data_IF_735478377959
#
_entry.id   IF_735478377959
#
_cell.length_a   1.000
_cell.length_b   1.000
_cell.length_c   1.000
_cell.angle_alpha   90.00
_cell.angle_beta   90.00
_cell.angle_gamma   90.00
#
_symmetry.space_group_name_H-M   'P 1'
#
loop_
_entity.id
_entity.type
_entity.pdbx_description
1 polymer ?
#
# COMPACT_ATOMS: atom_id res chain seq x y z
N UNK A 1 2.48 1.37 -19.99
CA UNK A 1 3.13 -0.20 -19.48
C UNK A 1 4.19 0.27 -20.09
N UNK A 2 5.31 -0.67 -19.72
CA UNK A 2 6.48 -0.64 -20.70
C UNK A 2 7.23 -1.85 -20.60
N UNK A 3 8.42 -2.37 -21.51
CA UNK A 3 8.22 -3.92 -21.95
C UNK A 3 9.73 -4.32 -20.64
N UNK A 4 10.22 -5.45 -20.50
CA UNK A 4 11.06 -5.87 -19.69
C UNK A 4 12.12 -5.35 -19.91
N UNK A 5 12.58 -4.56 -21.14
CA UNK A 5 13.61 -4.42 -20.85
C UNK A 5 14.19 -2.58 -20.57
N UNK A 6 12.84 -1.66 -20.71
CA UNK A 6 12.41 -0.74 -20.56
C UNK A 6 12.34 -0.84 -19.18
N UNK A 7 11.61 -1.72 -18.22
CA UNK A 7 12.14 -2.00 -16.94
C UNK A 7 12.92 -1.95 -16.24
N UNK A 8 13.99 -2.80 -16.92
CA UNK A 8 15.45 -3.39 -16.81
C UNK A 8 16.02 -2.11 -16.48
N UNK A 9 16.17 -1.56 -17.44
CA UNK A 9 16.82 0.10 -17.57
C UNK A 9 16.49 1.22 -16.82
N UNK A 10 14.89 1.00 -16.07
CA UNK A 10 14.26 1.95 -15.20
C UNK A 10 15.11 1.83 -14.05
N UNK A 11 14.87 0.72 -13.43
CA UNK A 11 15.67 -0.13 -12.29
C UNK A 11 17.49 -0.07 -12.25
N UNK A 12 17.84 0.32 -13.25
CA UNK A 12 19.32 0.44 -12.88
C UNK A 12 19.66 1.78 -12.99
N UNK A 13 19.07 2.94 -13.77
CA UNK A 13 18.74 3.92 -13.36
C UNK A 13 18.52 4.57 -11.98
N UNK A 14 17.37 3.94 -11.23
CA UNK A 14 17.05 4.01 -10.24
C UNK A 14 18.73 3.46 -8.98
N UNK A 15 19.18 2.79 -9.41
CA UNK A 15 20.23 2.34 -8.42
C UNK A 15 21.45 3.17 -8.55
N UNK A 16 21.52 3.90 -9.70
CA UNK A 16 22.86 5.08 -10.15
C UNK A 16 21.79 6.47 -9.37
N UNK A 17 20.68 6.26 -9.10
CA UNK A 17 20.14 7.69 -8.57
C UNK A 17 20.01 7.79 -7.25
N UNK A 18 20.19 6.54 -6.58
CA UNK A 18 19.83 6.29 -5.28
C UNK A 18 21.43 6.62 -4.32
N UNK A 19 22.48 6.66 -5.08
CA UNK A 19 23.53 7.50 -4.52
C UNK A 19 23.98 8.85 -4.28
N UNK A 20 22.47 9.27 -5.16
CA UNK A 20 22.76 11.03 -4.92
C UNK A 20 21.84 11.76 -4.64
N UNK A 21 21.57 12.80 -3.24
CA UNK A 21 20.86 13.59 -2.66
C UNK A 21 19.97 14.02 -3.30
N UNK A 22 20.62 14.99 -4.15
CA UNK A 22 19.78 15.57 -5.34
C UNK A 22 18.59 15.29 -6.16
N UNK A 23 19.48 13.77 -6.85
CA UNK A 23 18.72 13.05 -7.63
C UNK A 23 17.54 12.32 -6.81
N UNK A 24 17.65 11.57 -5.84
CA UNK A 24 16.59 11.54 -5.12
C UNK A 24 15.49 12.15 -4.91
N UNK A 25 15.79 13.49 -3.69
CA UNK A 25 14.89 14.57 -3.71
C UNK A 25 13.78 15.04 -4.86
N UNK A 26 14.89 15.03 -6.06
CA UNK A 26 14.11 15.15 -7.46
C UNK A 26 13.22 13.92 -7.62
N UNK A 27 13.41 12.67 -7.66
CA UNK A 27 13.01 11.41 -8.05
C UNK A 27 12.01 11.18 -7.12
N UNK A 28 11.76 11.41 -6.24
CA UNK A 28 11.06 11.32 -5.14
C UNK A 28 10.12 12.14 -4.09
N UNK A 29 9.62 13.30 -5.04
CA UNK A 29 9.24 14.47 -4.34
C UNK A 29 7.91 13.88 -2.68
N UNK A 30 8.67 14.44 -1.71
CA UNK A 30 7.42 13.53 -0.71
C UNK A 30 6.13 13.81 -0.67
N UNK A 31 5.74 14.52 -1.42
CA UNK A 31 4.21 14.85 -1.95
C UNK A 31 3.56 14.51 -2.90
N UNK A 32 4.24 13.69 -3.74
CA UNK A 32 3.59 13.09 -4.91
C UNK A 32 3.14 11.95 -4.45
N UNK A 33 2.41 11.42 -5.44
CA UNK A 33 1.28 9.51 -5.57
C UNK A 33 1.42 8.97 -6.54
N UNK A 34 1.10 7.38 -6.13
CA UNK A 34 0.95 6.96 -7.66
C UNK A 34 -0.34 6.72 -7.38
N UNK A 35 -0.86 6.74 -9.31
CA UNK A 35 -1.67 6.67 -9.47
C UNK A 35 -2.43 5.23 -10.51
N UNK A 36 -2.75 3.68 -9.82
CA UNK A 36 -2.90 3.14 -10.51
C UNK A 36 -4.11 3.14 -10.88
N UNK A 37 -4.81 2.86 -12.09
CA UNK A 37 -5.76 2.72 -12.98
C UNK A 37 -6.52 1.73 -12.79
N UNK A 38 -7.92 1.45 -12.99
CA UNK A 38 -8.68 0.65 -13.09
C UNK A 38 -8.19 -0.41 -14.03
N UNK A 39 -6.98 -0.10 -15.25
CA UNK A 39 -6.75 -1.46 -16.71
C UNK A 39 -5.63 -1.91 -16.11
N UNK A 40 -4.67 -0.91 -15.15
CA UNK A 40 -3.81 -1.46 -14.63
C UNK A 40 -3.71 -2.80 -12.85
N UNK A 41 -5.07 -2.57 -12.84
CA UNK A 41 -5.40 -3.67 -11.76
C UNK A 41 -5.67 -4.25 -12.44
N UNK A 42 -7.25 -4.40 -13.12
CA UNK A 42 -7.67 -5.73 -14.08
C UNK A 42 -6.64 -6.38 -14.86
N UNK A 43 -5.48 -5.49 -15.45
CA UNK A 43 -3.77 -6.38 -15.93
C UNK A 43 -3.60 -6.77 -14.49
N UNK A 44 -3.50 -6.37 -13.80
CA UNK A 44 -2.36 -7.30 -12.85
C UNK A 44 -3.22 -8.46 -12.20
N UNK A 45 -4.42 -8.61 -11.87
CA UNK A 45 -5.39 -9.45 -11.35
C UNK A 45 -5.55 -11.14 -12.56
N UNK A 46 -5.45 -10.27 -13.93
CA UNK A 46 -5.63 -11.00 -14.74
C UNK A 46 -4.33 -12.19 -15.00
N UNK A 47 -3.53 -11.27 -14.20
CA UNK A 47 -1.71 -12.28 -14.73
C UNK A 47 -1.23 -12.32 -13.20
N UNK A 48 -1.77 -12.45 -12.60
CA UNK A 48 -1.34 -12.61 -11.08
C UNK A 48 -1.81 -13.94 -10.90
N UNK A 49 -1.34 -15.32 -10.43
CA UNK A 49 -1.50 -16.44 -9.94
C UNK A 49 -1.34 -16.72 -8.41
N UNK A 50 -0.74 -15.74 -7.67
CA UNK A 50 -0.62 -15.58 -5.97
C UNK A 50 -1.21 -14.22 -5.32
N UNK A 51 -1.15 -14.47 -3.98
CA UNK A 51 -2.02 -13.81 -3.00
C UNK A 51 -0.90 -12.20 -3.02
N UNK A 52 0.11 -11.86 -3.64
CA UNK A 52 1.00 -11.18 -3.37
C UNK A 52 1.39 -10.78 -5.10
N UNK A 53 2.17 -9.61 -5.35
CA UNK A 53 2.65 -8.79 -6.05
C UNK A 53 3.85 -8.25 -6.23
N UNK A 54 5.05 -7.68 -6.43
CA UNK A 54 6.10 -6.81 -6.38
C UNK A 54 5.88 -5.92 -7.12
N UNK A 55 6.07 -4.35 -6.44
CA UNK A 55 6.36 -3.09 -7.22
C UNK A 55 7.72 -2.29 -7.10
N UNK A 56 8.08 -2.97 -8.42
CA UNK A 56 9.74 -2.05 -8.43
C UNK A 56 9.35 -0.87 -8.64
N UNK A 57 10.61 -0.14 -7.98
CA UNK A 57 10.82 1.63 -8.31
C UNK A 57 11.86 2.07 -8.99
N UNK A 58 11.41 2.35 -10.36
CA UNK A 58 12.71 3.00 -11.48
C UNK A 58 12.21 3.94 -11.85
N UNK A 59 13.51 4.45 -12.29
CA UNK A 59 13.37 5.90 -13.11
C UNK A 59 13.47 6.07 -14.84
N UNK A 60 12.23 6.34 -15.03
CA UNK A 60 11.15 6.32 -16.31
C UNK A 60 11.21 7.72 -17.30
N UNK A 61 11.99 8.28 -18.23
CA UNK A 61 11.65 9.56 -18.73
C UNK A 61 11.73 10.75 -17.32
N UNK A 62 12.84 10.53 -16.75
CA UNK A 62 13.11 11.70 -15.68
C UNK A 62 12.47 11.57 -14.04
N UNK A 63 11.40 10.45 -14.71
CA UNK A 63 10.68 10.44 -13.15
C UNK A 63 10.62 9.05 -12.98
N UNK A 64 10.16 8.99 -11.21
CA UNK A 64 9.94 8.04 -10.66
C UNK A 64 8.78 6.87 -11.13
N UNK A 65 8.92 5.64 -11.33
CA UNK A 65 7.95 5.12 -12.06
C UNK A 65 7.90 3.79 -11.05
N UNK A 66 6.27 3.17 -10.50
CA UNK A 66 6.17 1.88 -10.12
C UNK A 66 5.68 1.27 -11.40
N UNK A 67 6.71 -0.09 -11.12
CA UNK A 67 6.07 -1.29 -12.24
C UNK A 67 5.97 -2.26 -11.78
N UNK A 68 4.88 -2.95 -12.33
CA UNK A 68 3.97 -4.22 -11.46
C UNK A 68 4.14 -5.40 -11.68
N UNK A 69 4.77 -5.96 -10.85
CA UNK A 69 5.29 -7.37 -10.95
C UNK A 69 4.15 -8.83 -10.22
N UNK A 70 3.52 -9.31 -11.87
CA UNK A 70 2.91 -10.78 -11.11
C UNK A 70 3.81 -11.61 -10.84
N UNK A 71 3.17 -12.48 -10.14
CA UNK A 71 3.90 -13.42 -9.31
C UNK A 71 2.98 -14.97 -9.66
N UNK A 72 3.32 -15.88 -9.96
CA UNK A 72 3.38 -17.47 -10.37
C UNK A 72 2.69 -17.99 -8.69
N UNK A 73 1.80 -19.48 -8.61
CA UNK A 73 1.14 -19.52 -7.30
C UNK A 73 2.67 -20.53 -6.89
N UNK A 74 3.83 -19.92 -7.23
CA UNK A 74 4.79 -20.09 -6.28
C UNK A 74 5.58 -19.08 -5.74
N UNK A 75 5.10 -18.22 -6.20
CA UNK A 75 5.89 -17.12 -6.09
C UNK A 75 6.64 -16.35 -6.70
N UNK A 76 6.92 -16.69 -8.10
CA UNK A 76 7.81 -16.66 -8.70
C UNK A 76 7.41 -15.62 -9.95
N UNK A 77 8.85 -14.47 -9.90
CA UNK A 77 7.95 -13.23 -11.41
C UNK A 77 7.89 -14.13 -12.37
N UNK A 78 6.62 -13.29 -13.03
CA UNK A 78 5.91 -14.00 -14.41
C UNK A 78 6.89 -13.54 -15.22
N UNK A 79 7.49 -14.05 -16.41
CA UNK A 79 8.43 -13.24 -17.54
C UNK A 79 7.18 -12.73 -18.71
N UNK A 80 6.45 -11.61 -18.81
CA UNK A 80 5.77 -11.15 -19.28
C UNK A 80 6.26 -9.82 -20.62
N UNK A 81 6.03 -9.86 -21.72
CA UNK A 81 6.82 -8.77 -22.81
C UNK A 81 6.53 -7.74 -22.12
N UNK A 82 5.49 -7.08 -21.52
CA UNK A 82 5.31 -5.49 -20.60
C UNK A 82 4.49 -5.91 -19.30
N UNK A 83 4.53 -4.60 -18.74
CA UNK A 83 4.23 -4.89 -17.44
C UNK A 83 3.68 -3.21 -17.30
N UNK A 84 2.55 -3.60 -16.33
CA UNK A 84 1.75 -2.19 -16.10
C UNK A 84 2.60 -1.52 -15.21
N UNK A 85 2.42 0.29 -15.05
CA UNK A 85 3.12 0.83 -14.54
C UNK A 85 2.15 2.26 -14.07
N UNK A 86 2.86 2.70 -12.96
CA UNK A 86 2.23 4.29 -12.77
C UNK A 86 3.52 5.17 -12.25
N UNK A 87 3.39 6.28 -12.58
CA UNK A 87 4.65 7.24 -12.65
C UNK A 87 3.83 7.76 -11.34
N UNK A 88 5.17 8.52 -10.21
CA UNK A 88 5.24 9.27 -9.21
C UNK A 88 4.41 10.92 -9.72
N UNK A 89 3.25 11.13 -9.36
CA UNK A 89 2.72 12.48 -9.79
C UNK A 89 2.08 13.55 -8.63
N UNK A 90 2.01 14.81 -8.79
CA UNK A 90 1.29 15.92 -7.98
C UNK A 90 0.07 14.79 -8.15
N UNK A 91 -1.06 15.24 -6.59
CA UNK A 91 -2.35 14.42 -6.36
C UNK A 91 -3.11 15.61 -7.39
N UNK A 92 -3.95 14.72 -8.01
CA UNK A 92 -4.67 15.72 -9.25
C UNK A 92 -5.78 16.22 -8.33
N UNK A 93 -6.54 15.58 -6.72
CA UNK A 93 -7.75 16.14 -6.52
C UNK A 93 -7.49 15.27 -5.17
N UNK A 94 -8.08 16.08 -3.91
CA UNK A 94 -8.33 15.88 -2.30
C UNK A 94 -8.37 14.58 -2.54
N UNK A 95 -7.66 13.78 -1.51
CA UNK A 95 -7.75 12.40 -0.94
C UNK A 95 -8.64 12.46 -0.07
N UNK A 96 -9.90 11.85 0.31
CA UNK A 96 -10.64 11.64 1.41
C UNK A 96 -10.25 10.25 2.21
N UNK A 97 -9.86 10.48 3.71
CA UNK A 97 -9.77 9.10 4.19
C UNK A 97 -10.84 8.79 5.32
N UNK A 98 -11.75 7.54 4.86
CA UNK A 98 -13.05 7.54 5.69
C UNK A 98 -13.19 6.22 6.57
N UNK A 99 -13.41 6.59 7.58
CA UNK A 99 -13.31 5.48 8.66
C UNK A 99 -14.51 5.21 9.34
N UNK A 100 -15.81 4.21 8.98
CA UNK A 100 -16.89 4.26 9.73
C UNK A 100 -16.86 2.57 10.38
N UNK A 101 -17.33 3.37 11.83
CA UNK A 101 -17.62 2.20 12.88
C UNK A 101 -19.32 2.31 13.10
N UNK A 102 -19.53 0.90 12.73
CA UNK A 102 -21.12 0.80 13.35
C UNK A 102 -21.09 -0.18 14.44
N UNK A 103 -21.75 0.50 15.56
CA UNK A 103 -22.27 -0.04 17.12
C UNK A 103 -23.57 -0.50 16.96
N UNK A 104 -24.00 -1.73 17.71
CA UNK A 104 -25.14 -2.57 17.33
C UNK A 104 -25.40 -2.07 18.90
N UNK A 105 -27.04 -1.95 19.48
CA UNK A 105 -27.46 -1.64 20.17
C UNK A 105 -28.83 -2.51 20.33
N UNK A 106 -28.94 -3.52 21.24
CA UNK A 106 -30.07 -4.58 21.19
C UNK A 106 -30.43 -4.28 22.05
N UNK A 107 -32.17 -3.49 22.60
CA UNK A 107 -32.84 -3.51 23.23
C UNK A 107 -34.53 -4.70 23.42
N UNK A 108 -33.99 -5.49 24.52
CA UNK A 108 -34.72 -6.55 24.82
C UNK A 108 -35.52 -6.52 25.88
N UNK A 109 -36.54 -6.26 26.14
CA UNK A 109 -37.85 -5.81 26.74
C UNK A 109 -38.82 -7.37 27.13
N UNK A 110 -38.53 -7.78 28.13
CA UNK A 110 -39.74 -9.12 28.46
C UNK A 110 -41.00 -8.92 29.04
N UNK A 111 -42.32 -9.31 28.89
CA UNK A 111 -43.83 -8.58 29.59
C UNK A 111 -43.71 -10.08 30.24
N UNK A 112 -44.08 -10.09 31.30
CA UNK A 112 -45.22 -10.88 31.73
C UNK A 112 -45.87 -11.70 31.19
N UNK A 113 -46.58 -12.96 31.93
CA UNK A 113 -48.07 -13.27 31.30
C UNK A 113 -49.35 -12.71 31.50
N UNK A 114 -49.33 -11.61 32.16
CA UNK A 114 -50.28 -10.61 32.74
C UNK A 114 -49.94 -9.07 32.04
N UNK A 115 -49.12 -8.77 31.35
CA UNK A 115 -48.63 -8.08 30.10
C UNK A 115 -47.78 -6.81 31.01
N UNK A 116 -47.27 -6.91 31.68
CA UNK A 116 -46.45 -6.67 32.70
C UNK A 116 -45.01 -6.16 32.29
N UNK A 117 -44.38 -5.17 32.06
CA UNK A 117 -42.80 -4.98 32.08
C UNK A 117 -42.27 -5.85 33.20
N UNK A 118 -41.50 -6.88 32.95
CA UNK A 118 -41.03 -8.09 33.47
C UNK A 118 -39.17 -7.83 34.13
N UNK A 119 -38.97 -7.01 32.64
CA UNK A 119 -37.52 -6.82 32.82
C UNK A 119 -37.02 -6.23 31.01
N UNK A 120 -36.12 -4.58 31.32
CA UNK A 120 -35.73 -4.34 29.96
C UNK A 120 -34.06 -4.24 30.31
N UNK A 121 -33.64 -5.26 29.55
CA UNK A 121 -31.83 -5.22 29.44
C UNK A 121 -31.98 -4.26 27.75
N UNK A 122 -30.38 -3.33 27.65
CA UNK A 122 -29.99 -3.01 26.80
C UNK A 122 -28.11 -3.25 26.71
N UNK A 123 -28.25 -4.27 25.50
CA UNK A 123 -27.46 -4.94 25.29
C UNK A 123 -26.20 -3.94 24.20
N UNK A 124 -25.46 -2.92 24.65
CA UNK A 124 -24.55 -2.38 23.65
C UNK A 124 -23.42 -3.45 23.21
N UNK A 125 -23.38 -3.90 21.88
CA UNK A 125 -22.12 -4.41 21.26
C UNK A 125 -20.92 -3.89 20.01
N UNK A 126 -20.07 -3.22 20.86
CA UNK A 126 -19.27 -2.54 19.95
C UNK A 126 -18.79 -3.61 18.45
N UNK A 127 -18.52 -3.20 17.43
CA UNK A 127 -18.11 -4.09 16.20
C UNK A 127 -16.38 -4.66 17.10
N UNK A 128 -16.03 -5.82 16.69
CA UNK A 128 -15.07 -6.49 17.14
C UNK A 128 -13.80 -5.73 16.07
N UNK A 129 -12.67 -5.00 16.91
CA UNK A 129 -11.56 -4.66 15.71
C UNK A 129 -11.32 -6.04 14.82
N UNK A 130 -11.40 -6.47 13.70
CA UNK A 130 -10.97 -6.71 13.21
C UNK A 130 -9.70 -6.65 13.18
N UNK A 131 -8.68 -7.62 13.59
CA UNK A 131 -7.27 -7.24 14.26
C UNK A 131 -6.29 -6.96 13.72
N UNK A 132 -6.42 -6.14 12.57
CA UNK A 132 -5.27 -5.99 11.49
C UNK A 132 -5.54 -4.64 10.66
N UNK A 133 -6.45 -3.82 11.12
CA UNK A 133 -6.34 -2.85 10.51
C UNK A 133 -5.70 -1.52 11.46
N UNK A 134 -4.71 -1.18 10.96
CA UNK A 134 -4.03 0.30 11.93
C UNK A 134 -5.48 1.72 11.92
N UNK A 135 -5.42 1.84 12.97
CA UNK A 135 -6.93 2.92 13.10
C UNK A 135 -5.92 4.26 11.98
N UNK A 136 -6.56 4.81 11.35
CA UNK A 136 -6.44 6.06 10.07
C UNK A 136 -5.73 7.16 10.70
N UNK A 137 -5.79 7.54 12.18
CA UNK A 137 -4.93 8.57 12.64
C UNK A 137 -3.29 7.98 12.74
N UNK A 138 -3.35 7.03 13.16
CA UNK A 138 -1.62 6.16 12.90
C UNK A 138 -1.41 6.15 11.68
N UNK A 139 -2.05 6.05 10.47
CA UNK A 139 -1.49 5.82 9.43
C UNK A 139 -1.25 7.45 8.48
N UNK A 140 -2.25 8.38 9.12
CA UNK A 140 -2.55 9.73 8.86
C UNK A 140 -0.52 10.60 9.10
N UNK A 141 -0.34 10.01 10.54
CA UNK A 141 0.74 10.16 11.33
C UNK A 141 2.25 9.77 10.18
N UNK A 142 1.78 8.47 9.90
CA UNK A 142 3.14 8.05 9.10
C UNK A 142 3.41 8.65 7.81
N UNK A 143 2.07 8.87 7.26
CA UNK A 143 2.42 9.97 6.06
C UNK A 143 2.90 11.22 6.71
N UNK A 144 2.73 12.01 7.21
CA UNK A 144 2.71 12.97 7.96
C UNK A 144 4.19 13.23 8.11
N UNK A 145 4.77 12.24 8.72
CA UNK A 145 6.55 12.00 9.10
C UNK A 145 7.26 11.36 7.73
N UNK A 146 6.49 10.72 6.66
CA UNK A 146 7.19 10.59 5.66
C UNK A 146 7.76 12.41 4.80
N UNK A 147 6.05 12.77 4.87
CA UNK A 147 6.44 14.44 4.31
C UNK A 147 6.92 15.05 4.61
N UNK A 148 7.56 15.60 6.21
CA UNK A 148 8.43 16.04 6.86
C UNK A 148 9.71 15.51 7.09
N UNK A 149 9.89 14.14 7.02
CA UNK A 149 11.46 13.72 7.30
C UNK A 149 11.84 12.80 6.22
N UNK A 150 11.31 12.68 4.92
CA UNK A 150 11.96 11.59 3.80
C UNK A 150 13.04 11.90 3.14
N UNK A 151 13.07 13.49 3.38
CA UNK A 151 14.92 13.71 2.87
C UNK A 151 15.85 13.85 4.21
N UNK A 152 15.48 13.99 5.02
CA UNK A 152 16.82 13.61 6.29
C UNK A 152 16.68 11.67 6.30
N UNK A 153 16.09 11.19 6.32
CA UNK A 153 15.91 9.14 5.99
C UNK A 153 16.76 9.52 4.99
N UNK A 154 16.48 9.84 3.68
CA UNK A 154 17.34 9.46 2.24
C UNK A 154 19.10 10.04 2.70
N UNK A 155 18.96 11.45 3.30
CA UNK A 155 20.76 11.34 3.58
C UNK A 155 21.07 10.65 4.38
N UNK A 156 20.04 10.02 5.44
CA UNK A 156 21.23 8.93 6.07
C UNK A 156 21.26 8.05 5.59
N UNK A 157 20.40 7.28 4.83
CA UNK A 157 20.67 6.09 4.27
C UNK A 157 21.61 6.31 2.92
N UNK A 158 21.67 7.25 2.32
CA UNK A 158 22.92 7.68 1.41
C UNK A 158 24.16 7.78 2.32
N UNK A 159 24.47 8.66 3.25
CA UNK A 159 25.49 8.58 4.34
C UNK A 159 25.46 6.94 4.41
N UNK A 160 25.04 6.53 4.80
CA UNK A 160 25.55 5.23 5.94
C UNK A 160 25.94 3.87 4.92
N UNK A 161 25.21 4.18 4.12
CA UNK A 161 25.18 2.87 3.19
C UNK A 161 25.64 3.38 1.00
N UNK A 162 25.61 4.29 1.15
CA UNK A 162 26.11 4.92 -0.41
C UNK A 162 24.57 4.41 -0.92
N UNK A 163 23.15 4.62 -0.35
CA UNK A 163 22.01 4.38 -0.70
C UNK A 163 21.52 2.83 -1.02
N UNK A 164 22.59 1.72 -0.97
CA UNK A 164 22.37 -0.05 -1.34
C UNK A 164 20.90 0.08 -0.66
N UNK A 165 20.89 0.73 0.62
CA UNK A 165 19.43 0.20 1.88
C UNK A 165 18.30 0.92 1.57
N UNK A 166 18.18 1.69 0.48
CA UNK A 166 16.92 2.66 -0.47
C UNK A 166 16.19 1.46 -1.08
N UNK A 167 15.18 1.43 -0.71
CA UNK A 167 14.00 0.65 -1.60
C UNK A 167 14.13 0.26 -2.88
N UNK A 168 13.83 -0.38 -3.47
CA UNK A 168 13.72 -1.35 -4.77
C UNK A 168 12.61 -1.97 -4.91
N UNK A 169 12.05 -3.02 -4.39
CA UNK A 169 11.03 -3.74 -4.40
C UNK A 169 10.28 -3.52 -3.73
N UNK A 170 9.17 -3.47 -3.30
CA UNK A 170 7.36 -3.52 -2.36
C UNK A 170 7.02 -5.35 -2.55
N UNK A 171 6.68 -5.75 -1.86
CA UNK A 171 5.84 -6.98 -1.57
C UNK A 171 4.48 -6.19 -1.33
N UNK A 172 3.67 -6.80 -1.89
CA UNK A 172 2.47 -5.91 -2.02
C UNK A 172 1.06 -7.26 -1.98
N UNK A 173 0.23 -7.07 -0.85
CA UNK A 173 -1.20 -8.44 -1.15
C UNK A 173 -1.69 -7.38 -2.15
N UNK A 174 -2.27 -8.87 -2.83
CA UNK A 174 -3.41 -8.21 -3.97
C UNK A 174 -4.39 -7.50 -3.80
N UNK A 175 -5.19 -7.95 -2.42
CA UNK A 175 -5.86 -7.36 -1.54
C UNK A 175 -5.88 -5.96 -1.32
N UNK A 176 -4.89 -5.40 -1.12
CA UNK A 176 -4.67 -3.90 -1.14
C UNK A 176 -4.97 -3.13 -2.36
N UNK A 177 -5.06 -4.02 -3.08
CA UNK A 177 -5.70 -3.61 -4.99
C UNK A 177 -6.98 -4.75 -4.89
N UNK A 178 -8.48 -3.68 -4.33
CA UNK A 178 -9.53 -4.47 -4.91
C UNK A 178 -9.77 -5.09 -6.30
N UNK A 179 -10.76 -5.65 -6.31
CA UNK A 179 -11.39 -6.08 -7.45
C UNK A 179 -12.18 -4.90 -8.35
N UNK A 180 -12.52 -4.50 -9.20
CA UNK A 180 -13.48 -3.66 -9.72
C UNK A 180 -13.66 -1.90 -8.67
N UNK A 181 -12.34 -1.49 -8.74
CA UNK A 181 -11.52 -0.16 -8.44
C UNK A 181 -11.12 0.35 -9.77
N UNK A 182 -12.36 1.48 -9.99
CA UNK A 182 -11.55 2.49 -11.08
C UNK A 182 -10.33 2.90 -10.95
N UNK A 183 -9.54 3.63 -9.54
CA UNK A 183 -8.63 3.97 -9.47
C UNK A 183 -8.34 3.89 -8.03
N UNK A 184 -6.42 3.39 -7.86
CA UNK A 184 -6.20 3.70 -6.40
C UNK A 184 -5.04 4.42 -6.19
N UNK A 185 -4.69 5.04 -5.42
CA UNK A 185 -3.84 6.13 -5.01
C UNK A 185 -3.21 5.46 -4.09
N UNK A 186 -1.59 4.99 -4.56
CA UNK A 186 -0.67 4.22 -3.64
C UNK A 186 0.17 5.98 -3.21
N UNK A 187 0.28 6.06 -1.80
CA UNK A 187 0.71 6.93 -1.01
C UNK A 187 2.44 6.61 -0.09
N UNK A 188 3.67 7.36 -0.08
CA UNK A 188 4.49 7.00 0.55
C UNK A 188 4.32 7.48 2.03
N UNK A 189 4.79 6.41 3.04
CA UNK A 189 4.51 6.20 4.62
C UNK A 189 5.91 5.80 5.33
N UNK A 190 5.61 6.41 6.52
CA UNK A 190 7.16 5.61 6.85
C UNK A 190 6.57 4.34 8.07
N UNK A 191 6.86 3.21 8.31
CA UNK A 191 6.62 2.59 9.50
C UNK A 191 7.94 1.95 10.15
N UNK A 192 7.67 1.81 11.31
CA UNK A 192 8.87 1.33 12.20
C UNK A 192 8.92 -0.24 12.54
N UNK A 193 9.78 -0.69 12.14
CA UNK A 193 10.42 -1.81 12.02
C UNK A 193 10.59 -2.35 13.47
N UNK A 194 10.19 -2.93 14.11
CA UNK A 194 10.48 -3.81 15.42
C UNK A 194 12.05 -5.15 15.25
N UNK A 195 11.80 -5.32 13.95
CA UNK A 195 12.36 -6.69 14.03
C UNK A 195 13.81 -5.86 13.56
N UNK A 196 14.06 -4.76 12.51
CA UNK A 196 14.97 -4.22 11.87
C UNK A 196 15.66 -3.12 12.78
N UNK A 197 14.78 -2.23 14.01
CA UNK A 197 14.77 -1.36 14.85
C UNK A 197 15.30 -0.14 14.03
N UNK A 198 14.09 -0.39 13.07
CA UNK A 198 14.37 1.33 12.17
C UNK A 198 13.21 1.38 11.41
N UNK A 199 13.03 2.61 10.77
CA UNK A 199 11.98 3.28 10.22
C UNK A 199 12.10 2.68 8.18
N UNK A 200 11.34 2.23 8.08
CA UNK A 200 11.00 1.62 6.95
C UNK A 200 10.13 2.48 5.95
N UNK A 201 10.42 2.94 4.70
CA UNK A 201 9.39 3.46 3.86
C UNK A 201 8.30 2.19 3.37
N UNK A 202 7.18 2.29 3.22
CA UNK A 202 6.19 2.09 3.02
C UNK A 202 5.17 2.80 1.74
N UNK A 203 4.06 2.08 0.89
CA UNK A 203 3.01 2.75 0.34
C UNK A 203 1.82 1.69 0.85
N UNK A 204 0.93 2.89 1.24
CA UNK A 204 -0.50 3.33 1.37
C UNK A 204 -0.91 3.35 0.50
N UNK A 205 -2.11 2.04 0.27
CA UNK A 205 -3.36 2.29 -0.67
C UNK A 205 -4.51 3.24 -0.02
N UNK A 206 -5.06 4.19 -1.19
CA UNK A 206 -6.30 4.56 -0.56
C UNK A 206 -6.95 3.99 -1.79
N UNK A 207 -8.29 4.26 -1.49
CA UNK A 207 -9.47 3.49 -2.68
C UNK A 207 -10.28 4.94 -2.32
N UNK A 208 -11.23 4.84 -3.56
CA UNK A 208 -12.28 6.00 -3.74
C UNK A 208 -13.19 5.63 -2.87
N UNK A 209 -13.27 6.82 -1.89
CA UNK A 209 -14.70 6.97 -0.83
C UNK A 209 -15.64 6.02 -0.73
N UNK A 210 -16.10 5.97 -2.29
CA UNK A 210 -17.60 5.29 -2.81
C UNK A 210 -17.85 4.25 -2.54
N UNK A 211 -16.82 3.53 -2.73
CA UNK A 211 -16.81 1.81 -2.12
C UNK A 211 -17.08 1.59 -0.72
N UNK A 212 -16.46 2.03 0.38
CA UNK A 212 -16.49 2.09 1.69
C UNK A 212 -18.39 1.92 2.19
N UNK A 213 -18.78 3.21 1.17
CA UNK A 213 -20.70 3.39 1.38
C UNK A 213 -21.11 2.42 0.62
N UNK A 214 -20.53 1.23 -0.04
CA UNK A 214 -21.57 0.56 -1.09
C UNK A 214 -21.53 -0.77 -0.37
N UNK A 215 -20.75 -0.98 1.37
CA UNK A 215 -20.40 -2.67 1.54
C UNK A 215 -21.24 -2.43 2.81
N UNK A 216 -22.62 -2.85 2.46
CA UNK A 216 -23.67 -3.35 3.69
C UNK A 216 -23.07 -4.01 4.79
N UNK A 217 -21.54 -4.59 5.22
CA UNK A 217 -21.60 -5.45 6.07
C UNK A 217 -22.04 -4.74 7.62
N UNK A 218 -22.61 -6.06 7.84
CA UNK A 218 -23.33 -5.59 9.46
C UNK A 218 -22.17 -5.96 10.45
N UNK A 219 -21.66 -5.40 11.11
CA UNK A 219 -20.52 -5.59 12.02
C UNK A 219 -19.36 -5.43 11.39
N UNK A 220 -18.71 -4.53 10.98
CA UNK A 220 -17.33 -4.14 10.69
C UNK A 220 -16.93 -3.22 10.77
N UNK A 221 -15.82 -2.56 11.20
CA UNK A 221 -14.58 -1.74 10.93
C UNK A 221 -14.37 -1.49 9.29
N UNK A 222 -14.85 -0.13 8.69
CA UNK A 222 -14.85 -0.10 7.04
C UNK A 222 -13.66 1.35 7.06
N UNK A 223 -12.96 0.91 6.20
CA UNK A 223 -11.97 1.45 5.79
C UNK A 223 -11.10 1.96 3.88
N UNK A 224 -11.41 2.89 3.35
CA UNK A 224 -10.42 2.67 2.06
C UNK A 224 -8.72 2.85 2.39
N UNK A 225 -8.50 2.26 3.47
CA UNK A 225 -6.95 1.84 3.52
C UNK A 225 -6.36 0.81 4.12
N UNK A 226 -5.77 0.67 3.51
CA UNK A 226 -4.94 -1.35 3.04
C UNK A 226 -3.55 -0.72 3.28
N UNK A 227 -2.76 -1.26 4.33
CA UNK A 227 -1.62 -1.28 4.94
C UNK A 227 -0.84 -2.22 4.83
N UNK A 228 -0.43 -3.32 3.93
CA UNK A 228 0.35 -4.30 3.91
C UNK A 228 1.74 -4.74 3.06
N UNK A 229 1.82 -2.91 2.11
CA UNK A 229 2.93 -3.23 1.67
C UNK A 229 4.21 -3.24 2.29
N UNK A 230 5.25 -4.34 2.41
CA UNK A 230 6.69 -4.46 3.03
C UNK A 230 7.66 -4.11 1.80
N UNK A 231 8.39 -2.97 2.44
CA UNK A 231 9.23 -2.95 1.33
C UNK A 231 10.64 -3.92 1.92
N UNK A 232 10.80 -4.75 0.83
CA UNK A 232 11.89 -5.69 0.75
C UNK A 232 13.34 -4.89 0.72
N UNK A 233 13.76 -5.45 1.98
CA UNK A 233 15.13 -5.04 2.51
C UNK A 233 15.68 -5.56 1.26
N UNK A 234 17.27 -5.12 1.70
CA UNK A 234 18.39 -5.88 0.49
C UNK A 234 18.34 -7.15 0.45
N UNK A 235 18.04 -7.80 1.37
CA UNK A 235 18.26 -9.04 1.98
C UNK A 235 17.25 -9.89 1.85
N UNK A 236 16.09 -9.67 1.19
CA UNK A 236 14.71 -9.87 1.12
C UNK A 236 15.05 -11.20 -0.03
N UNK A 237 14.84 -12.43 0.05
CA UNK A 237 15.12 -13.64 -0.38
C UNK A 237 13.62 -14.57 -0.22
N UNK A 238 12.70 -13.25 -1.45
CA UNK A 238 11.32 -14.62 -1.57
C UNK A 238 11.77 -15.60 -2.29
N UNK A 239 11.03 -16.67 -1.60
CA UNK A 239 10.92 -18.10 -2.29
C UNK A 239 10.17 -17.51 -3.64
N UNK A 240 11.55 -17.84 -4.72
CA UNK A 240 10.63 -17.74 -5.99
C UNK A 240 11.62 -16.29 -6.33
N UNK A 241 12.45 -15.93 -6.06
CA UNK A 241 13.96 -14.81 -6.69
C UNK A 241 13.22 -13.57 -7.57
N UNK A 242 13.87 -12.67 -7.27
CA UNK A 242 13.76 -11.29 -8.21
C UNK A 242 14.48 -11.17 -9.31
N UNK A 243 13.54 -11.66 -10.20
CA UNK A 243 13.93 -11.60 -11.49
C UNK A 243 14.80 -10.79 -12.46
N UNK A 244 14.36 -9.27 -11.72
CA UNK A 244 14.60 -8.39 -12.37
C UNK A 244 15.96 -7.45 -11.78
N UNK A 245 16.32 -7.89 -10.79
CA UNK A 245 17.89 -7.49 -9.97
C UNK A 245 19.07 -8.77 -9.98
N UNK A 246 17.82 -9.66 -10.59
CA UNK A 246 19.43 -10.68 -11.06
C UNK A 246 19.57 -10.41 -13.01
N UNK A 247 20.85 -9.96 -13.27
CA UNK A 247 21.46 -9.80 -14.25
C UNK A 247 21.27 -10.40 -15.78
#
# INVERSE_FOLDING_TARGET
MLSRKECQLALKRWQTAKGDIDEVLRLVPSHYVFTISGKSIEWLNKNNDNDRFHAYIGVHNNQSVMMLFPLDSSGGELRLPEYAVSYLEPLSSELRFVEQEVKTVRKTAVLSTDLQISSREITETRPLYQHDIECQDTILEQVEDWRNDSADWFFKQISDSGGASIFNVFNIPIEDISEGCTEITGLFAFKYSKVYGQILPTIIFVHHASKVLESQKLHSVQTNLYNWSQPCPPFCRPKGGFTLLED
#
